data_IF_396831821432
#
_entry.id   IF_396831821432
#
_cell.length_a   1.000
_cell.length_b   1.000
_cell.length_c   1.000
_cell.angle_alpha   90.00
_cell.angle_beta   90.00
_cell.angle_gamma   90.00
#
_symmetry.space_group_name_H-M   'P 1'
#
loop_
_entity.id
_entity.type
_entity.pdbx_description
1 polymer ?
#
# COMPACT_ATOMS: atom_id res chain seq x y z
N UNK A 1 -58.15 32.91 11.42
CA UNK A 1 -57.15 32.41 10.53
C UNK A 1 -55.96 33.31 10.88
N UNK A 2 -54.67 33.17 11.58
CA UNK A 2 -53.51 34.28 11.33
C UNK A 2 -52.43 33.28 12.08
N UNK A 3 -51.48 32.34 11.05
CA UNK A 3 -50.15 32.34 11.32
C UNK A 3 -49.68 31.18 12.88
N UNK A 4 -49.90 29.95 12.88
CA UNK A 4 -49.21 29.38 13.77
C UNK A 4 -48.07 28.25 13.38
N UNK A 5 -47.54 28.63 12.00
CA UNK A 5 -46.49 27.82 11.52
C UNK A 5 -44.84 27.73 11.30
N UNK A 6 -45.05 28.95 12.10
CA UNK A 6 -43.50 29.53 11.88
C UNK A 6 -42.47 28.84 13.08
N UNK A 7 -43.44 28.09 14.54
CA UNK A 7 -42.41 27.47 15.20
C UNK A 7 -42.21 26.16 15.04
N UNK A 8 -42.10 25.16 14.42
CA UNK A 8 -42.04 24.04 13.64
C UNK A 8 -41.02 23.82 12.66
N UNK A 9 -40.19 25.39 12.38
CA UNK A 9 -38.95 25.11 11.20
C UNK A 9 -37.46 24.66 11.30
N UNK A 10 -37.22 24.55 12.93
CA UNK A 10 -35.68 24.31 13.81
C UNK A 10 -35.26 23.29 13.84
N UNK A 11 -36.23 22.31 13.72
CA UNK A 11 -35.73 21.02 14.29
C UNK A 11 -35.14 19.81 13.29
N UNK A 12 -35.14 20.24 12.08
CA UNK A 12 -34.40 19.48 11.12
C UNK A 12 -33.25 19.48 10.05
N UNK A 13 -32.31 20.40 10.63
CA UNK A 13 -31.09 20.39 10.58
C UNK A 13 -29.79 20.17 11.04
N UNK A 14 -29.58 19.11 12.03
CA UNK A 14 -28.81 18.96 12.97
C UNK A 14 -28.02 17.30 12.40
N UNK A 15 -28.62 16.78 11.78
CA UNK A 15 -27.78 15.28 11.69
C UNK A 15 -27.18 15.17 10.37
N UNK A 16 -26.14 15.79 10.22
CA UNK A 16 -24.91 15.37 9.74
C UNK A 16 -24.30 14.58 10.24
N UNK A 17 -23.71 13.59 9.65
CA UNK A 17 -23.39 12.61 9.67
C UNK A 17 -21.79 12.80 9.30
N UNK A 18 -20.56 13.51 10.64
CA UNK A 18 -19.82 13.33 9.94
C UNK A 18 -18.83 12.49 10.67
N UNK A 19 -18.19 11.56 10.23
CA UNK A 19 -17.78 10.41 10.83
C UNK A 19 -16.88 10.66 10.81
N UNK A 20 -15.74 11.11 12.03
CA UNK A 20 -14.28 11.32 12.01
C UNK A 20 -13.19 10.07 11.86
N UNK A 21 -13.04 10.00 10.98
CA UNK A 21 -11.79 9.05 10.39
C UNK A 21 -10.75 8.82 11.65
N UNK A 22 -10.86 7.90 12.07
CA UNK A 22 -9.58 7.31 13.06
C UNK A 22 -8.19 7.89 12.97
N UNK A 23 -7.51 8.81 14.01
CA UNK A 23 -6.31 9.07 13.11
C UNK A 23 -5.50 8.02 12.78
N UNK A 24 -5.32 8.11 11.76
CA UNK A 24 -4.06 7.46 10.44
C UNK A 24 -2.50 7.35 11.14
N UNK A 25 -2.26 5.88 11.77
CA UNK A 25 -1.31 5.51 11.71
C UNK A 25 -0.07 5.58 10.86
N UNK A 26 0.41 6.39 10.84
CA UNK A 26 1.60 6.15 9.66
C UNK A 26 2.76 5.51 10.07
N UNK A 27 2.66 4.08 9.68
CA UNK A 27 3.71 3.11 9.41
C UNK A 27 5.06 3.05 8.41
N UNK A 28 5.51 3.44 8.79
CA UNK A 28 7.07 3.40 7.50
C UNK A 28 6.95 2.05 6.77
N UNK A 29 7.37 2.16 5.67
CA UNK A 29 7.74 1.27 4.32
C UNK A 29 8.48 1.62 3.35
N UNK A 30 8.76 0.27 2.84
CA UNK A 30 10.26 0.80 1.26
C UNK A 30 9.88 -0.40 0.78
N UNK A 31 9.83 0.00 -0.97
CA UNK A 31 9.80 -1.15 -1.94
C UNK A 31 11.31 -1.14 -2.42
N UNK A 32 11.54 -2.79 -2.34
CA UNK A 32 12.45 -3.24 -3.10
C UNK A 32 12.21 -3.82 -4.67
N UNK A 33 12.85 -3.22 -5.36
CA UNK A 33 12.25 -3.44 -6.80
C UNK A 33 13.70 -4.32 -7.40
N UNK A 34 14.71 -4.42 -6.93
CA UNK A 34 15.74 -5.04 -7.37
C UNK A 34 15.23 -6.58 -8.01
N UNK A 35 15.92 -7.46 -8.59
CA UNK A 35 15.58 -8.81 -8.84
C UNK A 35 16.48 -9.39 -7.44
N UNK A 36 17.09 -9.14 -7.25
CA UNK A 36 18.24 -9.60 -6.39
C UNK A 36 17.49 -9.40 -4.76
N UNK A 37 16.84 -10.41 -4.01
CA UNK A 37 16.40 -10.03 -2.50
C UNK A 37 17.74 -10.12 -1.95
N UNK A 38 18.64 -9.41 -1.24
CA UNK A 38 19.27 -8.85 -0.23
C UNK A 38 19.61 -7.25 -0.38
N UNK A 39 19.55 -7.09 1.39
CA UNK A 39 20.01 -6.06 2.15
C UNK A 39 21.28 -5.98 2.14
N UNK A 40 21.96 -5.19 1.94
CA UNK A 40 23.55 -4.63 1.95
C UNK A 40 22.74 -3.93 3.45
N UNK A 41 24.49 -4.04 4.84
CA UNK A 41 24.21 -3.20 6.21
C UNK A 41 23.94 -1.95 5.82
N UNK A 42 24.17 -1.18 5.37
CA UNK A 42 23.12 0.07 5.41
C UNK A 42 21.72 -0.09 5.14
N UNK A 43 21.26 -0.36 4.28
CA UNK A 43 19.71 -0.70 4.19
C UNK A 43 19.38 -1.42 4.85
N UNK A 44 19.65 -2.29 5.89
CA UNK A 44 19.44 -3.06 6.80
C UNK A 44 18.88 -1.87 7.87
N UNK A 45 20.54 -1.27 8.41
CA UNK A 45 20.22 -0.50 9.73
C UNK A 45 19.59 0.85 9.37
N UNK A 46 19.39 1.28 8.13
CA UNK A 46 18.16 1.91 7.94
C UNK A 46 16.47 1.50 8.36
N UNK A 47 16.32 0.52 7.94
CA UNK A 47 15.06 -0.54 8.02
C UNK A 47 14.95 -0.58 9.44
N UNK A 48 16.10 -0.96 10.04
CA UNK A 48 15.88 -1.04 11.64
C UNK A 48 15.64 0.36 12.20
N UNK A 49 16.54 1.20 12.07
CA UNK A 49 16.48 2.73 13.04
C UNK A 49 14.87 3.07 12.60
N UNK A 50 14.29 2.90 11.64
CA UNK A 50 13.12 3.54 11.18
C UNK A 50 11.91 2.98 11.92
N UNK A 51 12.52 1.33 12.23
CA UNK A 51 11.44 0.44 12.85
C UNK A 51 10.26 0.09 12.03
N UNK A 52 10.52 0.19 9.89
CA UNK A 52 9.91 -0.71 9.47
C UNK A 52 9.39 -2.14 9.44
N UNK A 53 8.09 -2.02 9.68
CA UNK A 53 7.79 -3.35 9.80
C UNK A 53 7.25 -4.57 8.36
N UNK A 54 7.17 -3.21 7.82
CA UNK A 54 6.58 -3.71 6.20
C UNK A 54 7.52 -3.50 4.82
N UNK A 55 8.27 -4.59 3.94
CA UNK A 55 8.82 -4.30 3.04
C UNK A 55 7.89 -4.76 1.54
N UNK A 56 7.62 -3.91 1.09
CA UNK A 56 6.88 -4.51 -0.24
C UNK A 56 8.72 -4.63 -0.96
N UNK A 57 8.40 -6.06 -2.11
CA UNK A 57 9.31 -7.26 -2.41
C UNK A 57 8.98 -7.20 -3.94
N UNK A 58 9.30 -6.58 -5.27
CA UNK A 58 8.91 -7.09 -6.48
C UNK A 58 9.32 -8.28 -6.32
N UNK A 59 7.82 -9.31 -6.37
CA UNK A 59 8.49 -10.85 -6.81
C UNK A 59 8.52 -11.14 -8.16
N UNK A 60 8.20 -10.69 -8.83
CA UNK A 60 7.97 -10.19 -10.97
C UNK A 60 7.39 -9.15 -11.41
N UNK A 61 7.69 -8.85 -12.48
CA UNK A 61 7.45 -7.95 -13.89
C UNK A 61 5.97 -9.11 -14.30
N UNK A 62 5.23 -8.38 -14.90
CA UNK A 62 4.30 -8.74 -16.12
C UNK A 62 3.96 -8.08 -17.21
N UNK A 63 4.38 -8.90 -18.11
CA UNK A 63 4.65 -7.91 -19.76
C UNK A 63 3.73 -8.60 -20.27
N UNK A 64 3.68 -7.82 -21.96
CA UNK A 64 3.20 -8.37 -22.62
C UNK A 64 3.74 -9.14 -23.30
N UNK A 65 3.96 -10.28 -24.18
CA UNK A 65 4.49 -11.09 -24.93
C UNK A 65 3.87 -10.90 -26.57
N UNK A 66 4.49 -10.35 -27.35
CA UNK A 66 3.45 -10.06 -28.75
C UNK A 66 3.65 -11.34 -29.71
N UNK A 67 4.67 -12.08 -29.31
CA UNK A 67 4.36 -13.43 -30.51
C UNK A 67 3.38 -14.35 -29.65
N UNK A 68 3.41 -14.74 -28.30
CA UNK A 68 2.40 -15.38 -27.29
C UNK A 68 1.11 -14.90 -27.72
N UNK A 69 0.92 -13.49 -27.73
CA UNK A 69 -0.12 -12.68 -27.65
C UNK A 69 -1.13 -13.05 -26.44
N UNK A 70 -0.06 -12.58 -24.84
CA UNK A 70 -0.71 -12.61 -24.17
C UNK A 70 0.47 -11.97 -22.95
N UNK A 71 -0.26 -11.66 -21.43
CA UNK A 71 0.80 -11.53 -20.69
C UNK A 71 1.46 -12.43 -19.92
N UNK A 72 3.09 -12.20 -19.83
CA UNK A 72 3.78 -13.26 -18.98
C UNK A 72 4.80 -12.61 -18.22
N UNK A 73 5.20 -13.33 -17.01
CA UNK A 73 5.91 -12.89 -16.01
C UNK A 73 7.42 -13.23 -16.17
N UNK A 74 7.84 -11.92 -16.35
CA UNK A 74 9.67 -11.59 -16.16
C UNK A 74 10.14 -11.02 -15.20
N UNK A 75 11.47 -11.45 -15.26
CA UNK A 75 12.10 -11.38 -13.81
C UNK A 75 11.82 -11.46 -12.68
N UNK A 76 11.57 -12.77 -12.60
CA UNK A 76 11.66 -13.34 -11.13
C UNK A 76 12.72 -12.78 -10.55
N UNK A 77 12.00 -12.81 -9.09
CA UNK A 77 12.77 -12.89 -7.65
C UNK A 77 13.55 -13.68 -7.61
N UNK A 78 15.06 -13.44 -7.38
CA UNK A 78 16.25 -14.54 -6.65
C UNK A 78 16.08 -14.32 -5.24
N UNK A 79 16.45 -14.73 -3.93
CA UNK A 79 16.33 -14.80 -3.09
C UNK A 79 18.23 -15.27 -2.64
N UNK A 80 19.09 -14.04 -2.64
CA UNK A 80 19.96 -14.28 -1.72
C UNK A 80 20.32 -14.29 -0.50
N UNK A 81 19.00 -13.89 -0.05
CA UNK A 81 19.69 -14.80 1.69
C UNK A 81 18.04 -14.17 1.99
N UNK A 82 17.71 -15.11 3.15
CA UNK A 82 16.17 -15.27 3.38
C UNK A 82 15.59 -13.90 4.10
N UNK A 83 14.43 -13.13 4.29
CA UNK A 83 14.20 -12.13 4.68
C UNK A 83 14.42 -12.15 6.32
N UNK A 84 13.93 -11.03 6.44
CA UNK A 84 14.23 -11.09 7.91
C UNK A 84 12.87 -11.38 8.78
N UNK A 85 12.09 -12.52 9.80
CA UNK A 85 11.08 -13.01 9.70
C UNK A 85 10.12 -12.11 10.76
N UNK A 86 10.77 -11.13 11.83
CA UNK A 86 9.95 -9.86 12.00
C UNK A 86 9.30 -9.22 11.31
N UNK A 87 9.79 -9.44 9.80
CA UNK A 87 9.25 -8.35 9.22
C UNK A 87 8.49 -8.52 7.64
N UNK A 88 7.57 -8.02 7.79
CA UNK A 88 6.36 -8.59 6.72
C UNK A 88 7.06 -8.24 5.48
N UNK A 89 6.87 -9.63 4.32
CA UNK A 89 7.63 -9.38 3.28
C UNK A 89 5.80 -9.30 2.56
N UNK A 90 5.50 -7.85 1.92
CA UNK A 90 4.31 -8.15 1.04
C UNK A 90 5.13 -8.41 -0.39
N UNK A 91 4.62 -9.26 -1.27
CA UNK A 91 4.98 -9.48 -2.30
C UNK A 91 4.25 -8.42 -3.66
N UNK A 92 4.96 -7.93 -4.09
CA UNK A 92 4.49 -7.17 -5.22
C UNK A 92 4.47 -8.12 -6.63
N UNK A 93 3.38 -7.54 -7.44
CA UNK A 93 3.43 -8.11 -8.73
C UNK A 93 3.40 -6.87 -9.47
N UNK A 94 4.90 -5.97 -10.24
CA UNK A 94 4.72 -4.93 -11.34
C UNK A 94 4.36 -5.47 -12.95
N UNK A 95 3.24 -4.01 -12.86
CA UNK A 95 2.77 -4.08 -14.13
C UNK A 95 3.39 -3.16 -15.33
N UNK A 96 3.84 -3.84 -16.07
CA UNK A 96 4.37 -2.87 -17.02
C UNK A 96 3.15 -2.47 -18.46
N UNK A 97 2.37 -1.22 -18.82
CA UNK A 97 1.47 -0.97 -19.35
C UNK A 97 2.41 -0.46 -20.92
N UNK A 98 2.51 -0.78 -21.86
CA UNK A 98 3.72 -0.60 -23.08
C UNK A 98 2.53 -0.32 -24.16
#
# INVERSE_FOLDING_TARGET
MRGWWVVWGLVVWGWGCGEEAPPATLEPAFYHWKSGFRLAPAEQALLDSLRVQRLYVRFFDVDWDARRGEPVPQAPLEWAEPPDPDRAIVPVVFLTNR
#
